data_IF_923115603549
#
_entry.id   IF_923115603549
#
_cell.length_a   1.000
_cell.length_b   1.000
_cell.length_c   1.000
_cell.angle_alpha   90.00
_cell.angle_beta   90.00
_cell.angle_gamma   90.00
#
_symmetry.space_group_name_H-M   'P 1'
#
loop_
_entity.id
_entity.type
_entity.pdbx_description
1 polymer ?
#
# COMPACT_ATOMS: atom_id res chain seq x y z
N UNK A 1 23.76 21.71 -20.36
CA UNK A 1 22.20 22.11 -19.93
C UNK A 1 21.84 21.25 -21.18
N UNK A 2 21.09 20.28 -21.22
CA UNK A 2 20.67 19.42 -21.97
C UNK A 2 18.99 19.59 -21.49
N UNK A 3 18.12 20.46 -22.42
CA UNK A 3 16.88 20.46 -22.18
C UNK A 3 15.99 19.55 -22.69
N UNK A 4 15.69 18.23 -22.17
CA UNK A 4 14.99 17.37 -22.95
C UNK A 4 13.16 17.49 -23.16
N UNK A 5 13.55 17.96 -24.29
CA UNK A 5 12.29 18.41 -25.12
C UNK A 5 11.31 16.90 -24.94
N UNK A 6 10.18 17.18 -24.37
CA UNK A 6 9.50 15.44 -23.92
C UNK A 6 8.77 15.35 -25.05
N UNK A 7 8.10 14.83 -26.10
CA UNK A 7 7.78 14.33 -27.26
C UNK A 7 5.93 14.82 -27.10
N UNK A 8 6.07 16.20 -27.97
CA UNK A 8 4.24 16.59 -27.81
C UNK A 8 3.54 15.58 -27.15
N UNK A 9 3.54 14.86 -27.72
CA UNK A 9 2.58 13.20 -27.91
C UNK A 9 2.17 13.08 -26.31
N UNK A 10 3.32 12.64 -25.81
CA UNK A 10 3.77 12.30 -24.45
C UNK A 10 3.05 12.94 -23.42
N UNK A 11 3.27 14.28 -23.43
CA UNK A 11 2.34 14.92 -22.63
C UNK A 11 1.02 15.27 -22.71
N UNK A 12 0.70 14.79 -24.74
CA UNK A 12 -0.76 14.88 -24.57
C UNK A 12 -1.33 13.61 -23.99
N UNK A 13 -0.94 12.60 -24.03
CA UNK A 13 -1.36 11.19 -23.58
C UNK A 13 -1.21 11.68 -21.95
N UNK A 14 -0.85 11.87 -21.52
CA UNK A 14 -0.39 12.41 -19.81
C UNK A 14 -1.47 12.97 -19.49
N UNK A 15 -1.73 14.19 -19.78
CA UNK A 15 -2.97 15.10 -19.88
C UNK A 15 -4.58 14.43 -19.98
N UNK A 16 -4.29 13.34 -21.31
CA UNK A 16 -5.57 12.66 -21.15
C UNK A 16 -5.97 11.83 -20.19
N UNK A 17 -4.85 10.96 -19.75
CA UNK A 17 -5.50 10.31 -18.54
C UNK A 17 -5.47 10.82 -17.36
N UNK A 18 -4.92 12.05 -16.92
CA UNK A 18 -4.97 12.95 -15.60
C UNK A 18 -6.81 13.32 -16.19
N UNK A 19 -6.94 14.09 -16.98
CA UNK A 19 -8.39 13.90 -17.48
C UNK A 19 -9.53 12.63 -17.10
N UNK A 20 -9.43 11.68 -17.18
CA UNK A 20 -10.13 10.93 -17.21
C UNK A 20 -10.05 10.12 -15.85
N UNK A 21 -9.27 10.41 -14.97
CA UNK A 21 -8.83 10.37 -13.54
C UNK A 21 -9.56 11.00 -12.87
N UNK A 22 -9.74 12.16 -13.35
CA UNK A 22 -11.14 13.24 -12.81
C UNK A 22 -12.45 13.13 -12.97
N UNK A 23 -12.06 12.94 -14.40
CA UNK A 23 -13.79 12.52 -14.68
C UNK A 23 -14.18 11.24 -14.25
N UNK A 24 -13.51 10.16 -14.12
CA UNK A 24 -13.83 8.89 -13.31
C UNK A 24 -14.07 8.97 -12.05
N UNK A 25 -13.49 10.17 -11.29
CA UNK A 25 -13.54 10.21 -10.02
C UNK A 25 -14.78 10.80 -9.38
N UNK A 26 -15.09 12.19 -10.84
CA UNK A 26 -16.50 12.85 -10.25
C UNK A 26 -17.88 12.35 -10.66
N UNK A 27 -17.55 11.18 -12.17
CA UNK A 27 -19.10 11.01 -12.35
C UNK A 27 -19.33 9.17 -12.06
N UNK A 28 -18.07 8.93 -12.03
CA UNK A 28 -17.38 7.15 -12.04
C UNK A 28 -17.61 6.78 -13.94
N UNK A 29 -16.78 5.62 -13.85
CA UNK A 29 -16.57 4.83 -15.38
C UNK A 29 -17.43 5.11 -16.09
N UNK A 30 -18.80 4.55 -15.69
CA UNK A 30 -19.84 4.59 -16.74
C UNK A 30 -20.94 6.15 -16.91
N UNK A 31 -20.37 6.51 -16.09
CA UNK A 31 -21.40 8.09 -16.13
C UNK A 31 -20.14 9.21 -16.83
N UNK A 32 -18.98 8.70 -17.46
CA UNK A 32 -17.72 9.62 -17.79
C UNK A 32 -17.80 9.09 -19.60
N UNK A 33 -17.97 9.83 -20.29
CA UNK A 33 -18.22 9.71 -22.28
C UNK A 33 -15.88 10.30 -22.46
N UNK A 34 -16.20 9.90 -23.54
CA UNK A 34 -14.37 10.13 -24.22
C UNK A 34 -14.86 11.87 -24.46
N UNK A 35 -16.28 11.89 -24.73
CA UNK A 35 -16.13 13.97 -24.73
C UNK A 35 -15.86 14.32 -23.53
N UNK A 36 -16.20 14.03 -22.59
CA UNK A 36 -16.29 14.61 -20.97
C UNK A 36 -14.56 14.96 -20.55
N UNK A 37 -13.74 13.39 -21.22
CA UNK A 37 -12.31 13.80 -21.02
C UNK A 37 -11.62 14.41 -21.93
N UNK A 38 -12.04 15.10 -23.10
CA UNK A 38 -11.04 15.68 -23.94
C UNK A 38 -11.87 17.12 -23.95
N UNK A 39 -12.98 17.37 -22.98
CA UNK A 39 -13.17 18.88 -22.72
C UNK A 39 -12.26 18.90 -21.65
N UNK A 40 -12.55 18.18 -20.63
CA UNK A 40 -11.55 18.50 -19.42
C UNK A 40 -10.21 18.77 -19.96
N UNK A 41 -9.64 17.95 -20.47
CA UNK A 41 -8.46 17.87 -20.99
C UNK A 41 -8.08 19.28 -22.16
N UNK A 42 -9.20 19.99 -22.12
CA UNK A 42 -9.25 21.10 -23.60
C UNK A 42 -8.41 20.39 -24.68
N UNK A 43 -9.02 19.28 -25.70
CA UNK A 43 -8.89 18.98 -26.29
C UNK A 43 -10.31 18.58 -27.09
N UNK A 44 -10.10 18.40 -28.71
CA UNK A 44 -11.18 17.88 -29.09
C UNK A 44 -11.38 16.43 -28.68
N UNK A 45 -12.81 16.25 -29.25
CA UNK A 45 -13.15 14.44 -28.89
C UNK A 45 -12.63 13.78 -29.79
N UNK A 46 -12.08 14.04 -30.91
CA UNK A 46 -11.33 13.58 -31.87
C UNK A 46 -9.87 13.07 -31.48
N UNK A 47 -9.36 14.04 -30.84
CA UNK A 47 -7.73 13.65 -29.99
C UNK A 47 -7.53 12.62 -29.56
N UNK A 48 -8.61 12.05 -28.52
CA UNK A 48 -8.83 11.10 -27.32
C UNK A 48 -8.75 9.64 -28.21
N UNK A 49 -9.16 9.31 -29.63
CA UNK A 49 -9.05 8.42 -30.94
C UNK A 49 -7.91 8.60 -31.07
N UNK A 50 -7.16 9.54 -31.24
CA UNK A 50 -5.77 9.34 -32.04
C UNK A 50 -4.48 8.95 -30.88
N UNK A 51 -5.02 9.15 -29.55
CA UNK A 51 -4.37 8.47 -28.59
C UNK A 51 -3.88 7.58 -27.68
N UNK A 52 -5.57 6.99 -27.68
CA UNK A 52 -6.06 6.05 -26.95
C UNK A 52 -7.80 5.15 -27.62
N UNK A 53 -7.68 4.36 -28.20
CA UNK A 53 -8.38 3.18 -28.60
C UNK A 53 -10.01 3.95 -27.95
N UNK A 54 -9.79 3.42 -26.77
CA UNK A 54 -11.53 3.76 -26.30
C UNK A 54 -11.37 4.12 -24.46
N UNK A 55 -12.37 4.22 -24.01
CA UNK A 55 -12.44 5.16 -22.64
C UNK A 55 -12.04 4.17 -21.59
N UNK A 56 -12.24 2.73 -21.51
CA UNK A 56 -11.85 1.73 -21.08
C UNK A 56 -10.43 1.48 -21.40
N UNK A 57 -9.32 1.65 -22.00
CA UNK A 57 -8.33 2.17 -22.29
C UNK A 57 -7.97 2.64 -21.35
N UNK A 58 -8.11 3.78 -21.31
CA UNK A 58 -8.14 4.75 -20.18
C UNK A 58 -7.57 4.94 -18.61
N UNK A 59 -9.30 3.38 -18.34
CA UNK A 59 -9.30 3.08 -17.24
C UNK A 59 -8.03 1.83 -17.25
N UNK A 60 -7.60 1.08 -17.94
CA UNK A 60 -6.76 0.03 -18.08
C UNK A 60 -5.54 0.42 -17.37
N UNK A 61 -4.95 1.93 -18.23
CA UNK A 61 -3.58 2.55 -18.11
C UNK A 61 -3.66 2.94 -16.60
N UNK A 62 -5.18 3.49 -16.19
CA UNK A 62 -5.08 4.27 -14.70
C UNK A 62 -4.89 2.71 -13.82
N UNK A 63 -5.55 1.92 -13.80
CA UNK A 63 -5.93 0.59 -13.03
C UNK A 63 -4.34 0.05 -13.09
N UNK A 64 -3.38 0.09 -14.21
CA UNK A 64 -2.14 -0.59 -14.45
C UNK A 64 -1.26 -0.43 -13.71
N UNK A 65 -1.41 1.67 -14.16
CA UNK A 65 -0.19 2.38 -13.00
C UNK A 65 -0.65 1.83 -11.47
N UNK A 66 -1.65 2.29 -10.94
CA UNK A 66 -1.79 2.34 -9.54
C UNK A 66 -1.47 0.83 -8.92
N UNK A 67 -1.61 -0.50 -9.79
CA UNK A 67 -1.46 -1.64 -9.15
C UNK A 67 -0.08 -1.71 -8.97
N UNK A 68 0.95 -1.31 -10.43
CA UNK A 68 1.83 -1.02 -10.38
C UNK A 68 2.60 -0.57 -9.53
N UNK A 69 2.65 0.63 -9.28
CA UNK A 69 2.79 1.68 -7.87
C UNK A 69 2.33 1.04 -6.66
N UNK A 70 1.66 0.34 -6.31
CA UNK A 70 1.22 -0.09 -4.78
C UNK A 70 2.03 -1.37 -4.66
N UNK A 71 2.56 -2.04 -5.85
CA UNK A 71 3.69 -3.48 -5.92
C UNK A 71 4.65 -3.26 -5.34
N UNK A 72 5.42 -2.10 -6.57
CA UNK A 72 6.98 -1.56 -6.64
C UNK A 72 6.56 -1.02 -4.36
N UNK A 73 5.68 0.00 -4.10
CA UNK A 73 5.48 0.41 -2.36
C UNK A 73 5.70 -0.80 -1.68
N UNK A 74 5.07 -1.74 -1.65
CA UNK A 74 5.11 -2.88 -0.70
C UNK A 74 6.53 -3.54 -0.89
N UNK A 75 6.98 -3.75 -2.06
CA UNK A 75 8.60 -4.45 -2.46
C UNK A 75 9.39 -3.31 -1.30
N UNK A 76 9.16 -2.61 -2.14
CA UNK A 76 10.71 -1.19 -1.57
C UNK A 76 10.68 -1.96 0.27
N UNK A 77 9.02 -1.45 1.10
CA UNK A 77 8.98 -1.05 1.92
C UNK A 77 9.40 -2.36 3.20
N UNK A 78 9.29 -3.46 2.02
CA UNK A 78 9.30 -4.84 2.74
C UNK A 78 10.70 -4.98 2.89
N UNK A 79 11.35 -4.66 1.93
CA UNK A 79 12.82 -4.22 1.68
C UNK A 79 13.71 -3.44 2.53
N UNK A 80 12.76 -2.93 3.38
CA UNK A 80 14.03 -1.67 4.12
C UNK A 80 14.13 -2.17 5.18
N UNK A 81 13.86 -3.74 5.77
CA UNK A 81 14.28 -4.04 7.30
C UNK A 81 14.84 -5.23 7.26
N UNK A 82 15.77 -5.91 7.39
CA UNK A 82 15.54 -7.60 8.16
C UNK A 82 14.86 -8.12 8.81
N UNK A 83 14.58 -6.86 9.97
CA UNK A 83 13.43 -7.33 11.12
C UNK A 83 12.23 -7.78 10.32
N UNK A 84 11.27 -8.79 10.70
CA UNK A 84 10.11 -8.74 9.91
C UNK A 84 8.99 -7.82 10.94
N UNK A 85 9.13 -7.69 11.78
CA UNK A 85 8.34 -6.83 12.69
C UNK A 85 8.52 -5.64 11.88
N UNK A 86 9.45 -4.65 11.80
CA UNK A 86 9.82 -3.66 11.14
C UNK A 86 9.61 -3.23 10.10
N UNK A 87 9.94 -4.39 9.24
CA UNK A 87 9.09 -4.28 7.34
C UNK A 87 7.57 -4.41 7.34
N UNK A 88 6.88 -4.89 8.53
CA UNK A 88 5.82 -4.98 8.52
C UNK A 88 5.06 -3.49 8.67
N UNK A 89 5.72 -3.10 9.68
CA UNK A 89 4.78 -2.13 10.06
C UNK A 89 5.37 -0.99 8.96
N UNK A 90 6.08 -0.96 8.05
CA UNK A 90 6.68 0.05 7.29
C UNK A 90 5.65 -0.07 5.99
N UNK A 91 5.61 -1.42 5.70
CA UNK A 91 4.68 -1.68 4.25
C UNK A 91 3.33 -1.28 5.15
N UNK A 92 2.78 -1.37 5.85
CA UNK A 92 1.79 -0.79 6.18
C UNK A 92 1.30 0.27 6.12
N UNK A 93 2.34 0.95 7.22
CA UNK A 93 2.18 2.63 6.96
C UNK A 93 2.03 3.20 5.97
N UNK A 94 2.94 2.53 4.66
CA UNK A 94 3.38 3.33 3.65
C UNK A 94 1.85 3.26 2.57
N UNK A 95 1.69 1.82 2.73
CA UNK A 95 0.36 1.64 1.82
C UNK A 95 -0.92 2.24 2.43
N UNK A 96 -1.16 2.54 3.99
CA UNK A 96 -2.05 3.03 3.91
C UNK A 96 -2.15 4.68 3.85
N UNK A 97 -0.73 5.54 4.14
CA UNK A 97 -0.45 6.21 3.52
C UNK A 97 -1.00 6.90 2.22
N UNK A 98 -0.56 6.05 1.13
CA UNK A 98 -0.78 6.02 -0.10
C UNK A 98 -2.10 6.16 -0.62
N UNK A 99 -2.81 5.02 0.16
CA UNK A 99 -4.42 4.80 0.02
C UNK A 99 -5.33 5.70 0.65
N UNK A 100 -5.01 6.64 1.45
CA UNK A 100 -5.57 7.68 1.92
C UNK A 100 -5.68 9.12 1.18
N UNK A 101 -3.97 9.18 1.09
CA UNK A 101 -3.63 10.44 0.11
C UNK A 101 -4.05 10.46 -1.72
N UNK A 102 -4.64 9.22 -2.16
CA UNK A 102 -4.64 8.41 -3.23
C UNK A 102 -6.27 8.47 -3.17
N UNK A 103 -6.97 8.68 -2.22
CA UNK A 103 -8.32 7.40 -1.78
C UNK A 103 -9.16 7.60 -2.90
N UNK A 104 -9.48 9.16 -3.71
CA UNK A 104 -9.77 9.22 -5.28
C UNK A 104 -9.65 7.91 -6.18
N UNK A 105 -8.47 8.14 -6.54
CA UNK A 105 -7.82 7.22 -7.70
C UNK A 105 -7.77 5.81 -6.91
N UNK A 106 -7.40 5.52 -6.20
CA UNK A 106 -7.20 3.80 -5.67
C UNK A 106 -9.26 3.63 -5.46
N UNK A 107 -9.74 4.15 -5.03
CA UNK A 107 -11.31 3.61 -5.53
C UNK A 107 -11.92 3.45 -7.03
N UNK A 108 -10.95 4.16 -7.52
CA UNK A 108 -11.37 3.88 -8.89
C UNK A 108 -10.71 2.79 -10.27
N UNK A 109 -9.40 2.42 -9.30
CA UNK A 109 -8.57 1.54 -9.26
C UNK A 109 -8.84 0.21 -9.01
N UNK A 110 -9.85 0.30 -7.51
CA UNK A 110 -10.07 -1.17 -6.57
C UNK A 110 -11.56 -1.79 -6.83
N UNK A 111 -12.22 -0.56 -7.82
CA UNK A 111 -13.56 -0.85 -7.63
C UNK A 111 -14.18 -0.93 -8.86
N UNK A 112 -13.68 -0.66 -10.08
CA UNK A 112 -13.47 -0.16 -11.53
C UNK A 112 -13.54 -1.63 -12.45
N UNK A 113 -12.63 -2.47 -12.04
CA UNK A 113 -12.36 -3.57 -12.65
C UNK A 113 -13.44 -4.53 -13.45
N UNK A 114 -14.43 -4.14 -13.14
CA UNK A 114 -15.36 -5.35 -13.88
C UNK A 114 -15.69 -4.32 -14.98
N UNK A 115 -15.53 -3.33 -15.47
CA UNK A 115 -15.39 -2.28 -16.57
C UNK A 115 -14.42 -2.89 -17.65
N UNK A 116 -13.34 -3.50 -17.22
CA UNK A 116 -12.02 -3.91 -17.86
C UNK A 116 -12.52 -5.08 -19.08
N UNK A 117 -11.99 -4.87 -20.18
CA UNK A 117 -12.09 -6.01 -20.96
C UNK A 117 -11.18 -7.19 -20.66
N UNK A 118 -11.68 -8.66 -20.94
CA UNK A 118 -11.42 -9.95 -20.27
C UNK A 118 -9.50 -10.02 -20.26
N UNK A 119 -9.01 -9.24 -21.00
CA UNK A 119 -7.64 -9.16 -21.23
C UNK A 119 -6.85 -8.44 -20.40
N UNK A 120 -7.38 -7.02 -20.51
CA UNK A 120 -7.08 -6.38 -19.39
C UNK A 120 -7.21 -6.54 -18.11
N UNK A 121 -8.17 -7.29 -17.87
CA UNK A 121 -8.76 -7.65 -16.51
C UNK A 121 -7.59 -8.55 -16.13
N UNK A 122 -7.30 -9.76 -17.11
CA UNK A 122 -6.67 -10.65 -16.76
C UNK A 122 -4.86 -10.35 -16.30
N UNK A 123 -4.87 -8.99 -17.12
CA UNK A 123 -3.50 -8.37 -16.77
C UNK A 123 -3.42 -7.91 -15.32
N UNK A 124 -4.01 -7.00 -14.59
CA UNK A 124 -4.53 -6.52 -13.67
C UNK A 124 -4.58 -7.74 -12.34
N UNK A 125 -5.48 -8.62 -12.72
CA UNK A 125 -5.45 -9.71 -11.58
C UNK A 125 -4.09 -10.23 -11.56
N UNK A 126 -2.75 -10.50 -12.74
CA UNK A 126 -1.79 -10.73 -12.64
C UNK A 126 -0.90 -10.15 -10.99
N UNK A 127 -1.18 -8.54 -11.63
CA UNK A 127 -0.45 -7.59 -10.65
C UNK A 127 -0.89 -7.67 -9.62
N UNK A 128 -2.60 -7.84 -9.22
CA UNK A 128 -3.15 -8.10 -7.99
C UNK A 128 -2.37 -9.36 -7.33
N UNK A 129 -2.29 -10.79 -7.63
CA UNK A 129 -1.84 -11.82 -7.51
C UNK A 129 -0.16 -11.57 -7.15
N UNK A 130 0.94 -10.40 -7.45
CA UNK A 130 2.24 -10.37 -7.22
C UNK A 130 1.63 -9.14 -6.25
N UNK A 131 1.31 -8.63 -5.72
CA UNK A 131 0.71 -7.60 -4.78
C UNK A 131 0.54 -8.99 -3.46
N UNK A 132 -0.60 -9.34 -3.78
CA UNK A 132 -0.51 -10.33 -2.56
C UNK A 132 0.48 -11.39 -1.81
N UNK A 133 1.43 -11.91 -2.82
CA UNK A 133 2.37 -12.72 -2.93
C UNK A 133 3.46 -11.59 -2.20
N UNK A 134 3.88 -10.76 -3.01
CA UNK A 134 4.53 -9.61 -1.81
C UNK A 134 4.78 -9.67 -0.50
N UNK A 135 3.22 -9.65 -0.37
CA UNK A 135 2.65 -9.25 1.33
C UNK A 135 2.85 -10.48 1.91
N UNK A 136 2.16 -11.89 1.19
CA UNK A 136 2.09 -13.15 2.12
C UNK A 136 3.82 -13.38 2.21
N UNK A 137 5.04 -13.35 1.57
CA UNK A 137 6.06 -13.60 1.39
C UNK A 137 6.50 -12.98 2.75
N UNK A 138 6.48 -11.88 3.24
CA UNK A 138 6.75 -11.11 4.14
C UNK A 138 6.20 -11.52 5.38
N UNK A 139 4.94 -11.79 5.42
CA UNK A 139 4.46 -12.74 6.89
C UNK A 139 4.93 -14.01 6.76
N UNK A 140 5.22 -14.37 5.55
CA UNK A 140 5.78 -16.25 6.25
C UNK A 140 7.03 -16.02 6.33
N UNK A 141 7.87 -15.27 5.74
CA UNK A 141 9.08 -14.73 6.39
C UNK A 141 9.34 -14.60 8.10
N UNK A 142 8.31 -14.11 8.71
CA UNK A 142 8.16 -13.57 9.84
C UNK A 142 7.48 -15.14 10.69
N UNK A 143 7.11 -15.80 10.43
CA UNK A 143 6.48 -17.09 11.22
C UNK A 143 7.99 -18.00 11.43
N UNK A 144 8.74 -18.07 10.06
CA UNK A 144 9.63 -18.81 9.88
C UNK A 144 10.52 -18.39 10.78
N UNK A 145 10.83 -17.19 11.01
CA UNK A 145 11.39 -16.12 11.93
C UNK A 145 11.41 -16.24 13.32
N UNK A 146 10.02 -16.59 13.51
CA UNK A 146 9.47 -16.70 15.21
C UNK A 146 8.65 -15.23 15.45
N UNK A 147 8.96 -14.32 14.30
CA UNK A 147 8.34 -12.86 15.22
C UNK A 147 6.86 -12.80 14.89
N UNK A 148 6.67 -13.49 14.05
CA UNK A 148 4.86 -13.66 13.80
C UNK A 148 4.38 -15.27 14.56
N UNK A 149 3.30 -14.96 15.11
CA UNK A 149 2.22 -16.37 15.67
C UNK A 149 1.05 -16.21 15.03
N UNK A 150 1.08 -16.52 13.85
CA UNK A 150 -0.29 -16.72 12.90
C UNK A 150 -0.22 -17.69 12.29
N UNK A 151 -1.13 -18.63 12.15
CA UNK A 151 -1.57 -20.04 11.52
C UNK A 151 -2.10 -20.10 10.01
N UNK A 152 -2.01 -18.54 9.60
CA UNK A 152 -2.07 -18.73 8.11
C UNK A 152 -1.63 -17.53 7.27
N UNK A 153 -0.29 -17.43 6.82
CA UNK A 153 0.11 -16.08 6.30
C UNK A 153 -0.60 -15.88 5.24
N UNK A 154 -1.71 -16.73 3.99
CA UNK A 154 -2.13 -16.01 3.01
C UNK A 154 -3.39 -15.19 3.79
N UNK A 155 -4.25 -16.14 4.94
CA UNK A 155 -5.12 -15.42 5.53
C UNK A 155 -4.86 -14.08 6.18
N UNK A 156 -3.69 -13.68 6.98
CA UNK A 156 -2.80 -12.81 7.28
C UNK A 156 -2.75 -11.59 6.51
N UNK A 157 -2.55 -12.05 5.11
CA UNK A 157 -2.20 -10.91 3.95
C UNK A 157 -3.17 -10.40 3.33
N UNK A 158 -3.94 -11.36 3.26
CA UNK A 158 -5.21 -11.02 2.63
C UNK A 158 -6.13 -10.30 3.48
N UNK A 159 -6.09 -10.34 4.94
CA UNK A 159 -6.90 -9.44 5.77
C UNK A 159 -6.08 -7.92 5.65
N UNK A 160 -4.79 -7.88 5.65
CA UNK A 160 -4.08 -6.48 6.21
C UNK A 160 -4.16 -5.89 4.71
N UNK A 161 -4.31 -6.63 3.28
CA UNK A 161 -4.72 -5.73 2.27
C UNK A 161 -5.61 -5.18 2.01
N UNK A 162 -6.94 -5.96 2.32
CA UNK A 162 -8.17 -5.79 2.46
C UNK A 162 -8.30 -4.52 3.45
N UNK A 163 -7.75 -4.34 4.70
CA UNK A 163 -7.73 -3.12 5.40
C UNK A 163 -7.36 -1.92 5.37
N UNK A 164 -6.24 -2.06 4.01
CA UNK A 164 -5.57 -0.70 3.55
C UNK A 164 -6.24 -0.20 2.39
N UNK A 165 -6.85 -1.40 1.37
CA UNK A 165 -7.43 -0.79 0.45
C UNK A 165 -8.65 -0.33 0.58
N UNK A 166 -8.99 -0.81 2.06
CA UNK A 166 -10.85 -0.08 2.63
C UNK A 166 -10.46 1.67 2.58
N UNK A 167 -9.36 1.60 3.48
CA UNK A 167 -9.23 3.43 3.66
C UNK A 167 -9.30 4.14 2.22
N UNK A 168 -9.78 3.59 1.25
CA UNK A 168 -9.64 4.43 -0.49
C UNK A 168 -11.03 4.89 -0.14
N UNK A 169 -12.11 3.83 0.05
CA UNK A 169 -13.62 4.18 0.19
C UNK A 169 -14.37 4.85 1.03
N UNK A 170 -13.57 4.93 2.58
CA UNK A 170 -14.07 5.43 3.92
C UNK A 170 -13.50 6.93 4.06
N UNK A 171 -12.14 7.05 3.79
CA UNK A 171 -11.26 8.18 4.21
C UNK A 171 -12.11 9.65 3.42
N UNK A 172 -11.66 10.79 4.59
CA UNK A 172 -12.09 11.61 3.93
C UNK A 172 -11.27 12.89 4.49
N UNK A 173 -10.69 13.73 3.20
CA UNK A 173 -9.74 14.98 3.78
C UNK A 173 -10.64 16.00 4.75
N UNK A 174 -11.84 16.30 4.98
CA UNK A 174 -12.27 16.98 6.31
C UNK A 174 -12.60 16.17 7.62
N UNK A 175 -12.23 14.74 7.16
CA UNK A 175 -12.18 13.78 8.63
C UNK A 175 -11.05 13.84 9.71
N UNK A 176 -11.77 13.57 11.00
CA UNK A 176 -10.94 13.54 12.28
C UNK A 176 -9.66 12.75 12.25
N UNK A 177 -9.20 12.33 11.06
CA UNK A 177 -7.59 11.62 11.26
C UNK A 177 -6.87 11.96 10.07
N UNK A 178 -5.70 12.15 10.24
CA UNK A 178 -4.31 12.40 9.09
C UNK A 178 -4.65 11.29 8.62
N UNK A 179 -3.62 10.73 7.05
CA UNK A 179 -2.92 9.50 6.34
C UNK A 179 -2.52 9.45 7.29
N UNK A 180 -1.79 10.10 7.90
CA UNK A 180 -0.60 9.58 8.96
C UNK A 180 -0.94 8.86 10.42
N UNK A 181 -1.95 9.32 11.09
CA UNK A 181 -2.75 8.74 11.83
C UNK A 181 -3.17 7.09 11.73
N UNK A 182 -4.16 7.63 10.61
CA UNK A 182 -4.51 5.99 10.46
C UNK A 182 -3.29 5.41 10.09
N UNK A 183 -2.42 5.46 9.14
CA UNK A 183 -0.79 4.51 8.99
C UNK A 183 -0.31 4.43 10.36
N UNK A 184 -0.15 5.24 10.69
CA UNK A 184 0.10 4.43 12.68
C UNK A 184 -0.62 3.38 13.14
N UNK A 185 -1.49 3.78 13.42
CA UNK A 185 -2.74 3.05 14.21
C UNK A 185 -2.76 1.57 13.14
N UNK A 186 -3.18 1.63 11.77
CA UNK A 186 -2.81 0.50 11.02
C UNK A 186 -2.13 -0.28 11.41
N UNK A 187 -0.27 0.27 11.10
CA UNK A 187 0.88 -0.53 11.24
C UNK A 187 0.92 -1.17 12.59
N UNK A 188 0.48 -0.97 13.80
CA UNK A 188 0.09 -1.12 15.00
C UNK A 188 -0.98 -2.48 15.51
N UNK A 189 -2.19 -1.98 14.32
CA UNK A 189 -2.99 -3.33 14.23
C UNK A 189 -2.64 -4.13 13.45
N UNK A 190 -1.74 -4.19 12.62
CA UNK A 190 -1.23 -5.34 11.70
C UNK A 190 -0.79 -6.33 12.61
N UNK A 191 0.44 -5.59 13.20
CA UNK A 191 1.09 -6.55 13.94
C UNK A 191 0.54 -7.39 15.15
N UNK A 192 -0.72 -6.62 15.77
CA UNK A 192 -1.52 -7.73 16.50
C UNK A 192 -2.32 -8.95 15.72
N UNK A 193 -2.71 -8.56 14.21
CA UNK A 193 -3.32 -9.46 13.11
C UNK A 193 -2.38 -10.59 12.79
N UNK A 194 -1.01 -10.45 13.23
CA UNK A 194 0.10 -11.56 12.98
C UNK A 194 0.55 -11.89 14.28
N UNK A 195 0.16 -11.42 15.39
CA UNK A 195 0.69 -12.40 16.32
C UNK A 195 2.07 -11.79 16.64
N UNK A 196 2.06 -10.32 16.50
CA UNK A 196 3.87 -9.87 16.69
C UNK A 196 4.51 -10.55 17.99
N UNK A 197 5.03 -10.97 18.46
CA UNK A 197 6.10 -11.19 19.76
C UNK A 197 7.27 -10.36 19.76
N UNK A 198 6.65 -9.82 21.04
CA UNK A 198 7.52 -8.45 21.04
C UNK A 198 8.58 -9.13 21.80
N UNK A 199 9.76 -8.98 21.61
CA UNK A 199 10.96 -9.47 22.12
C UNK A 199 10.91 -9.07 23.73
N UNK A 200 11.24 -9.75 24.95
CA UNK A 200 10.77 -10.04 25.95
C UNK A 200 12.03 -9.19 26.48
N UNK A 201 11.52 -7.84 27.46
CA UNK A 201 12.84 -6.75 28.16
C UNK A 201 13.85 -8.17 28.62
N UNK A 202 15.11 -8.33 28.01
CA UNK A 202 16.62 -8.82 29.12
C UNK A 202 16.05 -8.23 30.25
N UNK A 203 15.78 -9.45 31.39
CA UNK A 203 15.87 -9.18 32.47
C UNK A 203 17.79 -9.86 32.51
N UNK A 204 18.37 -8.45 32.88
CA UNK A 204 19.67 -8.60 33.18
C UNK A 204 19.47 -8.94 35.00
N UNK A 205 20.87 -9.97 34.85
CA UNK A 205 20.85 -10.96 35.81
C UNK A 205 20.99 -9.71 37.16
N UNK A 206 20.27 -9.60 37.67
CA UNK A 206 20.71 -8.54 39.12
C UNK A 206 20.59 -9.39 39.97
N UNK A 207 21.39 -11.12 40.29
CA UNK A 207 20.87 -11.74 41.26
C UNK A 207 22.84 -12.21 41.11
N UNK A 208 23.57 -12.01 41.09
CA UNK A 208 24.83 -11.59 42.16
C UNK A 208 25.67 -11.39 42.45
N UNK A 209 24.71 -10.21 43.19
CA UNK A 209 25.30 -9.46 44.68
C UNK A 209 24.40 -9.28 45.68
N UNK A 210 24.88 -10.95 46.27
CA UNK A 210 24.05 -11.25 47.68
C UNK A 210 25.54 -12.01 48.44
N UNK A 211 26.44 -12.75 48.02
CA UNK A 211 27.24 -13.37 48.63
C UNK A 211 28.82 -12.84 49.23
N UNK A 212 28.86 -11.54 49.23
CA UNK A 212 30.18 -11.07 49.82
C UNK A 212 29.73 -10.24 50.88
N UNK A 213 28.68 -10.23 52.39
CA UNK A 213 28.91 -9.60 53.33
C UNK A 213 28.72 -10.32 54.60
N UNK A 214 29.05 -11.91 54.98
CA UNK A 214 29.02 -12.18 55.96
C UNK A 214 30.68 -12.77 56.66
N UNK A 215 31.88 -11.81 56.81
CA UNK A 215 33.04 -12.26 56.64
C UNK A 215 33.89 -11.15 57.55
N UNK A 216 33.02 -11.00 58.74
CA UNK A 216 34.33 -9.54 59.92
C UNK A 216 32.87 -9.84 60.89
N UNK A 217 33.56 -10.26 62.34
CA UNK A 217 33.06 -9.76 63.45
C UNK A 217 32.93 -10.94 64.19
N UNK A 218 33.62 -11.23 65.03
CA UNK A 218 33.60 -11.79 66.58
C UNK A 218 34.65 -12.08 67.63
N UNK A 219 35.50 -10.89 67.86
CA UNK A 219 36.35 -11.85 69.35
C UNK A 219 35.49 -12.42 70.19
N UNK A 220 36.51 -12.93 71.10
CA UNK A 220 36.17 -12.76 72.80
C UNK A 220 35.52 -14.36 73.25
N UNK A 221 36.84 -14.81 74.16
CA UNK A 221 36.54 -16.01 74.84
C UNK A 221 37.75 -16.47 75.05
#
# INVERSE_FOLDING_TARGET
>A
MTETTEPRGDSTRARLLEAALEAFAEKGFNGTTTRDIAGAAGMSPAAVYVHHKSKEELLYLISRSGHDETLELIRRAAASSSDPATALRNVIHEFAVHHARAHTSARIVNYELNSLNPEHLTEIRAIRQQIDHAMRELVQRGIEEGAFDTPDARIAATALLSLGIDIARWYREAGPWSPEDIATAYAEIALRIVGAVRPRPHRDDQDSRTDEFLGTGRGEG
#
